data_IF_951154406205
#
_entry.id   IF_951154406205
#
_cell.length_a   1.000
_cell.length_b   1.000
_cell.length_c   1.000
_cell.angle_alpha   90.00
_cell.angle_beta   90.00
_cell.angle_gamma   90.00
#
_symmetry.space_group_name_H-M   'P 1'
#
loop_
_entity.id
_entity.type
_entity.pdbx_description
1 polymer ?
#
# COMPACT_ATOMS: atom_id res chain seq x y z
N UNK A 1 -29.65 -48.91 49.32
CA UNK A 1 -28.79 -50.50 49.30
C UNK A 1 -27.35 -50.08 48.87
N UNK A 2 -26.61 -49.21 50.06
CA UNK A 2 -25.80 -50.22 50.87
C UNK A 2 -24.61 -51.23 50.24
N UNK A 3 -23.73 -50.66 49.65
CA UNK A 3 -22.90 -51.26 50.85
C UNK A 3 -21.55 -50.53 50.67
N UNK A 4 -20.48 -49.91 51.96
CA UNK A 4 -19.57 -49.65 52.23
C UNK A 4 -19.06 -51.17 52.42
N UNK A 5 -17.30 -51.18 52.58
CA UNK A 5 -16.74 -51.61 53.01
C UNK A 5 -14.82 -51.97 52.41
N UNK A 6 -14.02 -51.04 52.93
CA UNK A 6 -13.38 -51.15 54.22
C UNK A 6 -11.89 -51.10 53.96
N UNK A 7 -11.12 -50.04 54.74
CA UNK A 7 -9.37 -49.58 55.09
C UNK A 7 -9.14 -51.17 55.75
N UNK A 8 -7.97 -51.49 55.84
CA UNK A 8 -6.80 -51.11 57.05
C UNK A 8 -5.28 -50.72 56.52
N UNK A 9 -5.12 -49.87 57.04
CA UNK A 9 -3.59 -49.87 57.31
C UNK A 9 -3.45 -50.75 58.68
N UNK A 10 -2.30 -50.80 59.75
CA UNK A 10 -1.14 -49.94 59.43
C UNK A 10 -0.38 -50.75 60.43
N UNK A 11 0.93 -49.78 60.61
CA UNK A 11 2.40 -50.20 61.72
C UNK A 11 3.26 -50.84 61.26
N UNK A 12 4.54 -49.84 61.26
CA UNK A 12 5.29 -49.76 62.38
C UNK A 12 7.22 -50.23 61.98
N UNK A 13 7.80 -49.46 61.76
CA UNK A 13 8.49 -49.05 62.85
C UNK A 13 10.16 -48.75 62.41
N UNK A 14 10.19 -47.80 63.36
CA UNK A 14 11.77 -47.04 63.41
C UNK A 14 13.06 -48.58 63.64
N UNK A 15 14.29 -48.38 63.45
CA UNK A 15 15.12 -48.57 64.28
C UNK A 15 16.62 -47.70 63.18
N UNK A 16 17.09 -46.84 64.19
CA UNK A 16 18.28 -45.98 64.48
C UNK A 16 19.64 -46.75 64.31
N UNK A 17 20.80 -46.35 64.20
CA UNK A 17 21.46 -46.46 64.62
C UNK A 17 22.47 -47.77 63.25
N UNK A 18 23.51 -47.19 62.70
CA UNK A 18 24.57 -47.75 62.75
C UNK A 18 25.78 -46.36 61.72
N UNK A 19 26.43 -46.00 62.65
CA UNK A 19 27.67 -44.91 62.35
C UNK A 19 28.66 -45.48 61.91
N UNK A 20 29.57 -44.58 60.65
CA UNK A 20 31.21 -45.06 60.74
C UNK A 20 31.84 -45.72 60.25
N UNK A 21 32.53 -44.83 58.80
CA UNK A 21 33.73 -45.10 58.48
C UNK A 21 33.73 -45.78 57.35
N UNK A 22 34.05 -44.63 55.84
CA UNK A 22 35.20 -45.00 55.39
C UNK A 22 35.57 -43.60 54.32
N UNK A 23 36.70 -43.80 54.07
CA UNK A 23 37.44 -42.68 53.50
C UNK A 23 37.07 -41.95 52.14
N UNK A 24 37.04 -40.44 52.33
CA UNK A 24 37.88 -39.73 51.23
C UNK A 24 38.33 -40.47 49.62
N UNK A 25 37.50 -40.19 48.84
CA UNK A 25 38.16 -39.97 47.12
C UNK A 25 38.14 -38.26 46.53
N UNK A 26 38.50 -37.58 46.88
CA UNK A 26 38.32 -36.45 46.19
C UNK A 26 38.68 -36.56 44.44
N UNK A 27 37.85 -36.48 44.11
CA UNK A 27 37.31 -36.38 42.49
C UNK A 27 37.24 -34.99 42.37
N UNK A 28 37.92 -34.13 41.23
CA UNK A 28 38.15 -32.84 41.65
C UNK A 28 37.26 -33.12 39.99
N UNK A 29 35.89 -32.30 39.79
CA UNK A 29 35.00 -32.15 39.17
C UNK A 29 35.52 -30.25 38.76
N UNK A 30 35.93 -30.18 37.80
CA UNK A 30 35.97 -28.80 37.11
C UNK A 30 34.82 -28.41 37.15
N UNK A 31 34.58 -27.32 38.12
CA UNK A 31 34.31 -26.21 37.87
C UNK A 31 33.80 -25.69 36.85
N UNK A 32 32.88 -26.00 35.84
CA UNK A 32 32.79 -25.31 34.66
C UNK A 32 31.94 -24.06 35.37
N UNK A 33 32.66 -22.82 35.31
CA UNK A 33 32.44 -21.39 35.35
C UNK A 33 31.10 -21.23 34.17
N UNK A 34 30.19 -21.11 34.72
CA UNK A 34 29.01 -21.47 33.77
C UNK A 34 29.21 -19.33 34.03
N UNK A 35 30.09 -19.27 32.76
CA UNK A 35 29.71 -17.32 32.96
C UNK A 35 28.18 -17.44 32.33
N UNK A 36 27.62 -16.36 33.11
CA UNK A 36 26.50 -15.85 32.74
C UNK A 36 25.79 -15.62 31.23
N UNK A 37 25.50 -16.40 30.52
CA UNK A 37 25.38 -16.13 29.37
C UNK A 37 24.56 -14.58 29.56
N UNK A 38 25.46 -13.29 28.95
CA UNK A 38 24.46 -12.20 28.84
C UNK A 38 23.30 -12.39 28.43
N UNK A 39 22.35 -12.75 28.79
CA UNK A 39 20.89 -12.63 28.15
C UNK A 39 20.69 -10.89 27.27
N UNK A 40 21.67 -10.69 26.33
CA UNK A 40 21.55 -9.37 25.81
C UNK A 40 20.19 -9.13 25.94
N UNK A 41 19.71 -8.12 26.50
CA UNK A 41 18.86 -7.63 26.72
C UNK A 41 18.52 -7.09 25.47
N UNK A 42 16.96 -7.61 24.73
CA UNK A 42 16.36 -7.68 23.49
C UNK A 42 15.88 -5.75 23.55
N UNK A 43 16.79 -4.65 22.86
CA UNK A 43 16.23 -3.66 22.72
C UNK A 43 14.75 -3.14 22.39
N UNK A 44 13.90 -2.58 22.91
CA UNK A 44 12.83 -2.25 23.30
C UNK A 44 11.77 -2.15 21.66
N UNK A 45 10.98 -2.68 21.65
CA UNK A 45 10.25 -2.83 19.92
C UNK A 45 10.37 -1.40 19.48
N UNK A 46 10.28 -1.42 18.04
CA UNK A 46 9.80 0.57 17.60
C UNK A 46 8.77 -0.05 17.00
N UNK A 47 7.67 0.84 18.09
CA UNK A 47 6.15 0.73 17.51
C UNK A 47 5.63 1.53 16.84
N UNK A 48 4.87 0.57 15.62
CA UNK A 48 4.83 0.81 14.18
C UNK A 48 3.13 1.04 14.65
N UNK A 49 2.21 2.65 14.50
CA UNK A 49 1.12 3.11 14.75
C UNK A 49 0.25 2.79 13.04
N UNK A 50 -0.66 2.26 12.94
CA UNK A 50 -1.39 2.83 11.62
C UNK A 50 -2.98 2.60 11.80
N UNK A 51 -3.94 3.00 11.25
CA UNK A 51 -5.17 2.88 10.82
C UNK A 51 -5.15 2.05 9.41
N UNK A 52 -5.71 1.44 9.09
CA UNK A 52 -6.33 0.82 8.10
C UNK A 52 -7.65 0.35 7.36
N UNK A 53 -8.43 0.58 6.22
CA UNK A 53 -9.50 -0.23 5.71
C UNK A 53 -9.83 -1.52 5.64
N UNK A 54 -9.91 -1.96 6.81
CA UNK A 54 -9.82 -3.78 6.53
C UNK A 54 -11.88 -4.20 6.46
N UNK A 55 -12.79 -3.21 6.58
CA UNK A 55 -13.97 -3.60 6.17
C UNK A 55 -14.49 -1.97 5.25
N UNK A 56 -15.65 -1.96 4.70
CA UNK A 56 -16.47 -0.96 4.21
C UNK A 56 -15.91 -0.55 2.72
N UNK A 57 -16.30 0.26 2.02
CA UNK A 57 -15.65 0.57 0.35
C UNK A 57 -14.21 0.53 0.17
N UNK A 58 -13.33 1.09 0.86
CA UNK A 58 -12.02 1.07 0.87
C UNK A 58 -11.39 -0.26 0.77
N UNK A 59 -11.62 -1.04 1.26
CA UNK A 59 -11.03 -2.95 1.92
C UNK A 59 -10.28 -2.95 0.44
N UNK A 60 -10.55 -2.87 -0.31
CA UNK A 60 -10.54 -3.71 -2.15
C UNK A 60 -8.83 -3.15 -2.12
N UNK A 61 -9.07 -1.72 -2.16
CA UNK A 61 -7.78 -0.79 -1.76
C UNK A 61 -6.42 -1.02 -1.00
N UNK A 62 -7.19 -1.27 0.15
CA UNK A 62 -6.28 -0.80 1.18
C UNK A 62 -5.66 -2.38 1.56
N UNK A 63 -5.90 -3.58 1.12
CA UNK A 63 -6.22 -5.06 1.74
C UNK A 63 -4.89 -5.49 0.26
N UNK A 64 -4.83 -4.54 -0.68
CA UNK A 64 -3.92 -4.97 -2.12
C UNK A 64 -2.78 -4.25 -2.05
N UNK A 65 -3.08 -2.94 -2.31
CA UNK A 65 -1.95 -1.93 -2.36
C UNK A 65 -1.04 -1.46 -1.28
N UNK A 66 -1.72 -1.81 0.30
CA UNK A 66 -0.53 -0.84 1.69
C UNK A 66 -0.51 -2.15 2.55
N UNK A 67 -1.97 -2.77 3.35
CA UNK A 67 -1.18 -3.48 4.04
C UNK A 67 -0.41 -4.51 4.47
N UNK A 68 -0.30 -5.47 3.11
CA UNK A 68 0.68 -6.31 3.01
C UNK A 68 1.71 -6.36 2.87
N UNK A 69 2.08 -4.89 2.56
CA UNK A 69 3.31 -4.52 2.36
C UNK A 69 3.85 -3.81 3.88
N UNK A 70 2.84 -3.57 4.37
CA UNK A 70 3.06 -3.14 6.38
C UNK A 70 4.08 -4.60 6.43
N UNK A 71 2.82 -5.58 6.41
CA UNK A 71 3.38 -6.42 7.54
C UNK A 71 4.43 -7.57 6.86
N UNK A 72 4.73 -6.96 5.47
CA UNK A 72 6.29 -7.95 4.81
C UNK A 72 6.99 -7.05 5.15
N UNK A 73 7.38 -5.89 5.43
CA UNK A 73 8.02 -5.38 5.71
C UNK A 73 8.77 -5.43 7.07
N UNK A 74 7.57 -5.41 7.81
CA UNK A 74 8.10 -5.56 9.42
C UNK A 74 8.00 -6.91 9.68
N UNK A 75 7.81 -8.19 9.00
CA UNK A 75 8.38 -9.50 9.14
C UNK A 75 9.83 -9.43 8.54
N UNK A 76 10.30 -8.60 7.40
CA UNK A 76 11.49 -8.67 7.20
C UNK A 76 12.26 -8.06 7.77
N UNK A 77 12.18 -6.91 8.15
CA UNK A 77 13.24 -6.35 8.67
C UNK A 77 13.00 -7.06 10.21
N UNK A 78 12.05 -7.93 10.79
CA UNK A 78 12.34 -8.79 12.15
C UNK A 78 13.09 -10.02 12.11
N UNK A 79 12.85 -10.50 10.79
CA UNK A 79 13.84 -11.51 10.54
C UNK A 79 15.07 -11.49 10.09
N UNK A 80 15.27 -9.93 9.72
CA UNK A 80 16.89 -9.44 9.57
C UNK A 80 17.39 -8.81 11.00
N UNK A 81 16.41 -9.37 11.99
CA UNK A 81 17.16 -8.84 14.07
C UNK A 81 16.55 -7.88 13.54
N UNK A 82 15.72 -6.66 13.37
CA UNK A 82 15.11 -5.84 13.57
C UNK A 82 15.32 -4.63 12.93
N UNK A 83 14.50 -3.57 12.83
CA UNK A 83 15.07 -2.42 12.69
C UNK A 83 16.36 -1.46 13.10
N UNK A 84 16.79 -1.05 12.11
CA UNK A 84 18.11 -0.12 12.23
C UNK A 84 18.32 0.65 13.06
N UNK A 85 18.32 0.74 14.22
CA UNK A 85 17.62 2.27 14.75
C UNK A 85 19.47 2.93 15.38
N UNK A 86 20.32 3.55 14.42
CA UNK A 86 21.43 4.47 14.36
C UNK A 86 22.25 3.41 14.80
N UNK A 87 22.48 1.83 14.37
CA UNK A 87 23.14 1.11 14.35
C UNK A 87 22.60 -0.33 15.31
N UNK A 88 21.65 0.09 16.21
CA UNK A 88 21.02 -0.60 17.02
C UNK A 88 19.23 -1.42 16.18
N UNK A 89 19.66 -2.75 16.01
CA UNK A 89 18.76 -3.70 15.57
C UNK A 89 17.68 -3.65 16.66
N UNK A 90 16.14 -3.52 16.41
CA UNK A 90 15.30 -3.43 16.79
C UNK A 90 13.93 -3.78 16.76
N UNK A 91 13.50 -5.14 17.02
CA UNK A 91 12.06 -5.09 16.44
C UNK A 91 11.39 -4.32 16.34
N UNK A 92 10.36 -4.73 15.48
CA UNK A 92 9.30 -3.79 14.75
C UNK A 92 7.87 -4.15 15.74
N UNK A 93 7.13 -3.81 16.37
CA UNK A 93 5.70 -4.06 17.13
C UNK A 93 4.60 -2.98 15.86
N UNK A 94 4.28 -3.69 15.29
CA UNK A 94 2.88 -3.40 14.58
C UNK A 94 1.59 -2.59 15.35
N UNK A 95 1.28 -1.56 15.78
CA UNK A 95 0.06 -1.82 15.98
C UNK A 95 -1.17 -0.64 15.47
N UNK A 96 -2.18 -1.74 14.76
CA UNK A 96 -3.23 -1.15 13.59
C UNK A 96 -4.71 -1.54 14.88
N UNK A 97 -5.42 -0.80 13.65
CA UNK A 97 -6.93 -0.73 13.57
C UNK A 97 -7.33 -0.39 12.77
N UNK A 98 -8.80 -1.66 12.78
CA UNK A 98 -9.54 -1.17 11.50
C UNK A 98 -10.28 0.27 11.64
N UNK A 99 -10.06 1.09 10.56
CA UNK A 99 -11.33 2.26 10.20
C UNK A 99 -12.58 2.54 9.63
N UNK A 100 -12.91 1.09 9.07
CA UNK A 100 -13.95 0.37 8.67
C UNK A 100 -14.24 1.62 7.60
N UNK A 101 -13.40 2.30 6.55
CA UNK A 101 -13.45 3.00 5.82
C UNK A 101 -14.27 4.61 6.47
N UNK A 102 -14.34 5.03 7.52
CA UNK A 102 -14.70 6.08 7.86
C UNK A 102 -13.82 6.97 8.64
N UNK A 103 -13.83 7.86 8.07
CA UNK A 103 -12.88 9.29 8.20
C UNK A 103 -12.92 9.43 9.77
N UNK A 104 -13.52 9.77 10.78
CA UNK A 104 -14.00 9.94 12.08
C UNK A 104 -13.02 8.55 12.81
N UNK A 105 -13.20 7.26 12.59
CA UNK A 105 -12.84 6.69 13.06
C UNK A 105 -11.46 6.47 12.90
N UNK A 106 -11.24 6.77 11.70
CA UNK A 106 -9.45 6.95 11.52
C UNK A 106 -8.88 8.04 12.01
N UNK A 107 -9.22 9.31 12.19
CA UNK A 107 -9.07 10.47 13.01
C UNK A 107 -8.85 10.18 14.33
N UNK A 108 -9.54 9.74 14.58
CA UNK A 108 -9.55 9.24 16.18
C UNK A 108 -8.39 8.29 16.48
N UNK A 109 -8.47 7.23 15.92
CA UNK A 109 -7.50 6.38 16.28
C UNK A 109 -5.59 6.81 15.78
N UNK A 110 -5.51 7.72 15.34
CA UNK A 110 -4.40 8.51 14.89
C UNK A 110 -3.75 9.34 15.87
N UNK A 111 -5.02 10.04 16.49
CA UNK A 111 -5.31 10.83 17.57
C UNK A 111 -4.67 9.81 18.69
N UNK A 112 -5.32 8.66 19.04
CA UNK A 112 -4.82 8.01 20.11
C UNK A 112 -3.41 7.38 20.06
N UNK A 113 -2.92 7.03 18.79
CA UNK A 113 -1.65 6.46 18.15
C UNK A 113 -0.66 7.04 19.00
N UNK A 114 -0.68 8.72 18.34
CA UNK A 114 0.53 9.55 18.64
C UNK A 114 0.30 10.57 20.20
N UNK A 115 -0.61 10.35 20.72
CA UNK A 115 -1.40 11.27 21.77
C UNK A 115 -1.01 10.69 23.20
N UNK A 116 -2.37 9.34 22.99
CA UNK A 116 -2.01 8.52 24.23
C UNK A 116 -0.88 7.90 23.43
N UNK A 117 -1.13 6.76 22.90
CA UNK A 117 0.09 5.70 22.88
C UNK A 117 1.59 6.09 22.47
N UNK A 118 2.01 7.05 21.91
CA UNK A 118 3.28 7.74 21.57
C UNK A 118 3.97 6.90 21.20
N UNK A 119 3.22 6.09 19.87
CA UNK A 119 4.15 5.43 19.13
C UNK A 119 5.39 5.34 18.36
N UNK A 120 6.43 4.75 18.29
CA UNK A 120 7.84 5.43 17.48
C UNK A 120 7.33 6.32 16.33
N UNK A 121 6.61 5.69 15.43
CA UNK A 121 6.55 5.92 14.12
C UNK A 121 4.95 5.82 13.44
N UNK A 122 4.78 6.12 12.64
CA UNK A 122 3.18 6.42 11.76
C UNK A 122 3.28 5.49 10.73
N UNK A 123 1.95 4.92 10.16
CA UNK A 123 2.20 4.48 8.64
C UNK A 123 0.96 4.90 7.97
N UNK A 124 0.69 5.50 6.87
CA UNK A 124 -0.52 6.71 6.86
C UNK A 124 -1.55 5.28 6.23
N UNK A 125 -2.95 6.06 6.74
CA UNK A 125 -3.95 5.40 6.05
C UNK A 125 -3.80 4.98 4.73
N UNK A 126 -5.26 4.56 4.18
CA UNK A 126 -5.87 4.37 2.39
C UNK A 126 -6.55 5.49 1.98
N UNK A 127 -6.04 5.88 0.69
CA UNK A 127 -6.95 6.92 0.11
C UNK A 127 -6.80 8.63 0.57
N UNK A 128 -7.15 9.20 -0.35
CA UNK A 128 -6.88 10.67 -0.61
C UNK A 128 -7.75 11.59 0.42
N UNK A 129 -8.65 10.77 0.93
CA UNK A 129 -9.64 11.44 1.95
C UNK A 129 -9.03 11.26 3.60
N UNK A 130 -9.01 9.87 3.44
CA UNK A 130 -8.28 9.41 5.03
C UNK A 130 -6.80 10.47 5.41
N UNK A 131 -6.24 10.56 4.31
CA UNK A 131 -5.17 11.11 4.39
C UNK A 131 -5.14 13.07 4.47
N UNK A 132 -6.01 13.36 4.02
CA UNK A 132 -6.49 14.61 4.14
C UNK A 132 -7.09 15.29 5.42
N UNK A 133 -7.55 13.95 6.10
CA UNK A 133 -7.93 14.29 7.60
C UNK A 133 -6.54 13.85 8.62
N UNK A 134 -5.96 12.86 8.36
CA UNK A 134 -4.99 12.71 9.25
C UNK A 134 -3.34 13.48 8.87
N UNK A 135 -3.56 13.81 8.14
CA UNK A 135 -2.15 14.75 7.64
C UNK A 135 -1.30 15.87 8.39
N UNK A 136 -2.63 16.69 8.89
CA UNK A 136 -2.54 18.19 9.63
C UNK A 136 -2.20 17.60 10.79
N UNK A 137 -3.31 16.04 11.30
CA UNK A 137 -2.59 15.51 12.92
C UNK A 137 -0.98 14.84 13.08
N UNK A 138 -0.81 14.62 11.97
CA UNK A 138 0.39 13.53 12.02
C UNK A 138 1.57 14.92 11.92
N UNK A 139 1.26 15.99 11.13
CA UNK A 139 2.07 17.48 11.70
C UNK A 139 1.85 18.10 12.66
N UNK A 140 1.26 18.35 13.52
CA UNK A 140 0.99 18.97 15.02
C UNK A 140 1.87 17.90 15.74
N UNK A 141 1.47 16.56 16.23
CA UNK A 141 2.67 15.73 16.72
C UNK A 141 3.83 15.40 16.08
N UNK A 142 4.18 16.11 14.86
CA UNK A 142 5.38 15.80 14.23
C UNK A 142 5.94 14.69 14.01
N UNK A 143 5.10 14.32 13.33
CA UNK A 143 5.31 12.81 12.88
C UNK A 143 5.26 12.86 11.41
N UNK A 144 6.57 12.10 10.75
CA UNK A 144 6.68 11.95 9.42
C UNK A 144 5.79 10.74 8.41
N UNK A 145 5.24 11.52 7.56
CA UNK A 145 3.71 10.61 7.30
C UNK A 145 4.24 10.75 5.82
N UNK A 146 4.60 9.56 5.32
CA UNK A 146 5.05 9.08 3.87
C UNK A 146 3.71 8.85 3.23
N UNK A 147 2.94 8.99 2.76
CA UNK A 147 1.70 8.59 2.27
C UNK A 147 1.50 8.32 0.83
N UNK A 148 1.46 6.87 0.22
CA UNK A 148 1.14 5.98 -0.78
C UNK A 148 0.37 6.08 -1.51
N UNK A 149 -0.77 6.52 -0.99
CA UNK A 149 -1.98 6.15 -1.94
C UNK A 149 -2.80 7.68 -1.72
N UNK A 150 -2.25 8.30 -1.60
CA UNK A 150 -2.77 10.26 -1.69
C UNK A 150 -2.74 10.61 -2.84
N UNK A 151 -3.83 10.36 -3.62
CA UNK A 151 -3.89 11.30 -4.63
C UNK A 151 -4.91 12.40 -4.55
N UNK A 152 -4.47 13.96 -4.65
CA UNK A 152 -5.37 15.08 -4.34
C UNK A 152 -3.84 16.57 -4.58
N UNK A 153 -4.02 17.14 -5.53
CA UNK A 153 -3.89 18.60 -5.18
C UNK A 153 -3.94 19.52 -4.12
N UNK A 154 -4.97 19.13 -3.59
CA UNK A 154 -5.23 19.95 -1.99
C UNK A 154 -4.45 19.29 -1.25
N UNK A 155 -3.66 18.26 -1.01
CA UNK A 155 -3.08 17.45 0.05
C UNK A 155 -1.26 18.15 -0.41
N UNK A 156 -1.23 18.41 -1.29
CA UNK A 156 0.12 19.23 -1.15
C UNK A 156 0.07 20.54 -0.90
N UNK A 157 -0.92 21.33 -1.41
CA UNK A 157 -1.28 22.95 -0.78
C UNK A 157 -1.48 23.07 0.47
N UNK A 158 -1.56 21.97 0.95
CA UNK A 158 -1.49 22.19 2.59
C UNK A 158 -0.50 22.45 3.16
N UNK A 159 0.92 22.55 2.45
CA UNK A 159 2.07 22.66 2.81
C UNK A 159 2.40 22.41 4.33
N UNK A 160 2.19 20.71 4.15
CA UNK A 160 2.93 20.33 5.57
C UNK A 160 4.24 19.91 5.70
N UNK A 161 5.08 20.00 6.43
CA UNK A 161 6.76 20.08 6.68
C UNK A 161 6.67 18.81 6.65
N UNK A 162 6.01 17.96 7.11
CA UNK A 162 5.85 16.59 7.71
C UNK A 162 5.29 15.51 7.15
N UNK A 163 4.90 15.94 5.80
CA UNK A 163 4.02 15.16 5.11
C UNK A 163 4.41 15.06 3.34
N UNK A 164 4.77 13.97 2.95
CA UNK A 164 5.20 13.40 2.00
C UNK A 164 4.12 12.42 0.89
N UNK A 165 3.99 13.03 -0.50
CA UNK A 165 3.02 12.35 -1.26
C UNK A 165 3.74 11.73 -2.27
N UNK A 166 3.71 10.42 -2.22
CA UNK A 166 4.87 9.00 -2.52
C UNK A 166 4.31 9.04 -3.91
N UNK A 167 3.03 9.02 -4.58
CA UNK A 167 2.44 8.89 -5.67
C UNK A 167 2.80 10.06 -6.59
N UNK A 168 3.00 10.30 -7.91
CA UNK A 168 2.95 11.57 -8.62
C UNK A 168 1.41 11.54 -8.38
N UNK A 169 1.21 13.13 -8.52
CA UNK A 169 -0.16 13.94 -8.29
C UNK A 169 -0.98 14.15 -9.44
N UNK A 170 -2.20 14.39 -9.45
CA UNK A 170 -3.39 14.40 -10.41
C UNK A 170 -2.75 14.61 -11.86
N UNK A 171 -2.23 16.41 -11.74
CA UNK A 171 -1.60 16.68 -12.81
C UNK A 171 -0.57 15.99 -13.82
N UNK A 172 0.23 15.40 -13.16
CA UNK A 172 1.66 14.38 -13.79
C UNK A 172 0.96 13.10 -14.58
N UNK A 173 0.18 13.27 -13.42
CA UNK A 173 -0.52 11.52 -14.45
C UNK A 173 -1.91 11.71 -15.52
N UNK A 174 -2.75 12.64 -15.08
CA UNK A 174 -3.74 13.04 -16.16
C UNK A 174 -2.97 13.32 -17.46
N UNK A 175 -1.60 14.76 -17.75
CA UNK A 175 -0.57 14.98 -18.48
C UNK A 175 -0.07 13.67 -19.29
N UNK A 176 0.26 12.93 -18.60
CA UNK A 176 0.78 11.45 -19.66
C UNK A 176 -0.18 11.01 -20.05
N UNK A 177 -1.40 10.28 -19.37
CA UNK A 177 -2.38 9.86 -20.32
C UNK A 177 -3.50 10.97 -21.54
N UNK A 178 -3.27 12.09 -21.05
CA UNK A 178 -3.90 13.00 -22.74
C UNK A 178 -2.84 12.88 -23.38
N UNK A 179 -1.12 13.08 -23.05
CA UNK A 179 -0.16 12.88 -24.19
C UNK A 179 -0.20 11.38 -24.81
N UNK A 180 -0.65 10.43 -23.82
CA UNK A 180 -0.64 8.97 -24.83
C UNK A 180 -1.76 9.22 -25.61
N UNK A 181 -3.29 9.25 -25.34
CA UNK A 181 -4.57 9.44 -25.99
C UNK A 181 -4.54 10.45 -27.52
N UNK A 182 -3.37 11.79 -27.46
CA UNK A 182 -2.93 12.27 -28.26
C UNK A 182 -2.37 11.58 -29.22
N UNK A 183 -1.03 11.42 -29.06
CA UNK A 183 -0.11 10.20 -29.69
C UNK A 183 -0.95 9.47 -30.26
N UNK A 184 -2.20 8.88 -29.86
CA UNK A 184 -3.00 7.71 -30.51
C UNK A 184 -3.89 8.12 -31.23
N UNK A 185 -3.83 9.19 -31.65
CA UNK A 185 -5.19 9.99 -32.50
C UNK A 185 -6.46 10.17 -32.11
N UNK A 186 -6.84 10.16 -30.53
CA UNK A 186 -7.73 9.95 -29.98
C UNK A 186 -8.22 11.93 -30.02
N UNK A 187 -9.61 12.31 -30.26
CA UNK A 187 -10.19 13.16 -30.64
C UNK A 187 -11.33 13.03 -29.75
N UNK A 188 -12.17 12.12 -29.16
CA UNK A 188 -13.36 12.11 -28.28
C UNK A 188 -13.02 11.37 -26.96
N UNK A 189 -13.76 11.74 -25.82
CA UNK A 189 -13.40 11.51 -24.65
C UNK A 189 -14.99 11.17 -23.86
N UNK A 190 -14.87 10.10 -23.30
CA UNK A 190 -16.14 10.38 -22.29
C UNK A 190 -15.43 9.93 -20.97
N UNK A 191 -15.62 10.40 -19.70
CA UNK A 191 -15.67 10.11 -18.45
C UNK A 191 -16.35 10.12 -17.05
N UNK A 192 -15.80 9.28 -16.13
CA UNK A 192 -17.06 9.41 -15.13
C UNK A 192 -15.85 9.25 -13.80
N UNK A 193 -16.74 10.00 -12.44
CA UNK A 193 -15.59 10.11 -11.43
C UNK A 193 -16.57 10.03 -10.22
N UNK A 194 -16.03 9.09 -9.28
CA UNK A 194 -16.77 8.85 -8.24
C UNK A 194 -16.81 10.72 -7.35
N UNK A 195 -17.81 10.68 -6.63
CA UNK A 195 -17.88 12.21 -6.24
C UNK A 195 -17.36 12.30 -4.81
N UNK A 196 -16.01 12.46 -4.82
CA UNK A 196 -15.12 12.37 -3.32
C UNK A 196 -13.83 13.14 -4.27
N UNK A 197 -12.62 13.65 -3.07
CA UNK A 197 -11.56 14.25 -2.77
C UNK A 197 -10.87 13.96 -4.10
N UNK A 198 -10.69 12.30 -4.70
CA UNK A 198 -9.95 11.39 -5.27
C UNK A 198 -10.40 11.84 -6.90
N UNK A 199 -12.16 11.73 -7.00
CA UNK A 199 -12.94 11.73 -8.31
C UNK A 199 -12.57 13.26 -8.79
N UNK A 200 -12.54 13.83 -7.98
CA UNK A 200 -13.25 15.82 -8.67
C UNK A 200 -11.84 16.37 -8.99
N UNK A 201 -10.86 16.24 -7.81
CA UNK A 201 -8.97 16.47 -8.08
C UNK A 201 -8.46 15.45 -9.45
N UNK A 202 -8.76 14.25 -9.54
CA UNK A 202 -8.16 13.93 -10.58
C UNK A 202 -9.06 14.07 -12.18
N UNK A 203 -10.35 14.44 -11.87
CA UNK A 203 -11.52 15.19 -12.98
C UNK A 203 -11.28 16.41 -13.22
N UNK A 204 -10.70 17.35 -12.11
CA UNK A 204 -10.39 18.45 -12.45
C UNK A 204 -8.83 18.82 -13.35
N UNK A 205 -8.18 17.81 -13.02
CA UNK A 205 -6.53 17.55 -13.48
C UNK A 205 -6.76 16.99 -15.54
N UNK A 206 -7.68 15.69 -15.31
CA UNK A 206 -7.96 15.60 -16.50
C UNK A 206 -8.59 16.69 -17.75
N UNK A 207 -9.23 17.66 -17.10
CA UNK A 207 -9.97 18.76 -17.87
C UNK A 207 -8.67 19.52 -17.98
N UNK A 208 -7.76 19.98 -17.43
CA UNK A 208 -6.82 20.79 -17.53
C UNK A 208 -5.72 19.90 -18.80
N UNK A 209 -5.75 19.01 -18.89
CA UNK A 209 -4.34 18.08 -19.41
C UNK A 209 -5.39 18.32 -21.05
N UNK A 210 -6.91 18.09 -21.01
CA UNK A 210 -6.98 17.68 -22.54
C UNK A 210 -7.30 19.21 -22.68
N UNK A 211 -7.34 20.69 -21.85
CA UNK A 211 -7.76 22.18 -22.36
C UNK A 211 -6.07 22.07 -23.04
N UNK A 212 -6.62 22.45 -24.89
CA UNK A 212 -5.42 22.30 -26.07
C UNK A 212 -4.86 20.94 -26.51
N UNK A 213 -5.46 20.26 -26.36
CA UNK A 213 -4.85 19.07 -26.55
C UNK A 213 -5.64 18.53 -28.19
N UNK A 214 -6.75 19.34 -28.36
CA UNK A 214 -7.24 18.80 -29.58
C UNK A 214 -8.41 17.80 -28.68
N UNK A 215 -8.71 17.32 -28.08
CA UNK A 215 -9.35 15.98 -27.59
C UNK A 215 -10.23 16.88 -26.68
N UNK A 216 -11.88 16.75 -27.32
CA UNK A 216 -13.10 17.11 -26.66
C UNK A 216 -13.68 16.05 -25.63
N UNK A 217 -14.02 16.12 -24.63
CA UNK A 217 -14.85 15.60 -23.75
C UNK A 217 -16.77 15.98 -24.50
N UNK A 218 -17.01 14.53 -24.56
CA UNK A 218 -18.75 14.29 -24.98
C UNK A 218 -19.83 14.10 -23.74
N UNK A 219 -19.03 13.10 -22.61
CA UNK A 219 -20.04 13.29 -21.74
C UNK A 219 -18.89 13.27 -20.58
N UNK A 220 -19.60 13.57 -19.43
CA UNK A 220 -18.89 13.74 -18.19
C UNK A 220 -19.97 13.31 -17.15
N UNK A 221 -19.80 12.83 -16.01
CA UNK A 221 -20.76 12.53 -14.95
C UNK A 221 -19.74 12.05 -13.72
N UNK A 222 -20.69 12.51 -12.81
CA UNK A 222 -20.06 12.05 -11.55
C UNK A 222 -21.05 10.51 -10.74
N UNK A 223 -20.37 9.91 -10.16
CA UNK A 223 -21.21 9.24 -9.22
C UNK A 223 -20.96 8.91 -7.78
N UNK A 224 -21.82 8.53 -6.72
CA UNK A 224 -21.77 8.35 -5.30
C UNK A 224 -20.67 7.04 -5.08
N UNK A 225 -20.03 7.44 -4.13
CA UNK A 225 -18.96 6.38 -3.48
C UNK A 225 -19.64 5.04 -3.00
N UNK A 226 -20.15 3.90 -3.61
CA UNK A 226 -20.27 2.68 -3.00
C UNK A 226 -21.48 2.18 -4.66
N UNK A 227 -21.91 3.55 -4.89
CA UNK A 227 -22.34 2.68 -6.37
C UNK A 227 -22.88 1.37 -6.88
N UNK A 228 -23.52 0.89 -7.01
CA UNK A 228 -24.17 -0.73 -7.27
C UNK A 228 -24.49 -0.75 -9.11
N UNK A 229 -24.82 0.40 -9.67
CA UNK A 229 -24.87 0.73 -11.22
C UNK A 229 -24.52 1.39 -11.83
N UNK A 230 -23.91 1.33 -12.92
CA UNK A 230 -23.41 2.39 -13.53
C UNK A 230 -23.68 2.24 -14.87
N UNK A 231 -24.40 1.25 -14.73
CA UNK A 231 -25.42 0.60 -16.23
C UNK A 231 -25.98 1.93 -17.30
N UNK A 232 -27.01 2.99 -16.07
CA UNK A 232 -27.29 4.11 -17.19
C UNK A 232 -26.56 5.26 -17.81
N UNK A 233 -25.26 5.59 -16.99
CA UNK A 233 -24.64 6.49 -17.30
C UNK A 233 -23.65 6.12 -18.69
N UNK A 234 -23.47 4.63 -18.38
CA UNK A 234 -22.38 3.92 -19.45
C UNK A 234 -22.81 3.96 -20.68
N UNK A 235 -24.51 3.50 -20.68
CA UNK A 235 -25.44 3.97 -22.07
C UNK A 235 -25.46 5.09 -22.93
N UNK A 236 -25.41 6.26 -22.05
CA UNK A 236 -25.66 7.35 -22.79
C UNK A 236 -24.22 7.79 -22.75
N UNK A 237 -22.83 7.20 -22.39
CA UNK A 237 -21.37 7.73 -22.91
C UNK A 237 -21.77 6.66 -23.94
N UNK A 238 -22.29 5.44 -24.30
CA UNK A 238 -21.96 4.58 -25.35
C UNK A 238 -22.43 5.15 -26.70
N UNK A 239 -23.65 5.87 -26.34
CA UNK A 239 -24.67 6.74 -27.27
C UNK A 239 -23.70 8.34 -27.59
N UNK A 240 -23.11 8.38 -27.38
CA UNK A 240 -22.23 9.46 -27.48
C UNK A 240 -20.59 8.80 -28.50
N UNK A 241 -20.27 7.67 -28.94
CA UNK A 241 -19.80 6.69 -29.54
C UNK A 241 -17.75 7.54 -29.05
N UNK A 242 -17.81 7.69 -28.17
CA UNK A 242 -16.05 8.27 -27.57
C UNK A 242 -15.10 7.41 -28.10
N UNK A 243 -14.08 7.98 -28.78
CA UNK A 243 -12.54 7.55 -28.91
C UNK A 243 -12.03 6.62 -28.02
N UNK A 244 -12.66 6.90 -26.71
CA UNK A 244 -11.95 6.81 -24.70
C UNK A 244 -12.66 6.68 -23.95
N UNK A 245 -13.00 6.15 -23.16
CA UNK A 245 -13.19 5.83 -22.17
C UNK A 245 -12.76 6.18 -20.77
N UNK A 246 -12.54 6.71 -19.84
CA UNK A 246 -11.55 7.61 -18.58
C UNK A 246 -12.39 7.63 -17.64
N UNK A 247 -12.47 6.00 -16.61
CA UNK A 247 -13.17 5.84 -15.08
C UNK A 247 -12.28 6.30 -14.40
N UNK A 248 -12.40 6.69 -13.50
CA UNK A 248 -11.90 8.10 -12.54
C UNK A 248 -12.38 7.24 -11.36
N UNK A 249 -12.18 6.04 -10.81
CA UNK A 249 -12.91 5.05 -10.10
C UNK A 249 -11.81 3.98 -8.74
N UNK A 250 -13.05 3.81 -7.88
CA UNK A 250 -12.05 2.96 -6.72
C UNK A 250 -12.29 1.74 -7.56
N UNK A 251 -11.12 0.45 -6.81
CA UNK A 251 -11.83 -0.87 -7.20
C UNK A 251 -12.58 -1.88 -7.57
N UNK A 252 -13.62 -1.41 -6.14
CA UNK A 252 -15.11 -1.90 -6.82
C UNK A 252 -15.62 -1.33 -8.48
N UNK A 253 -15.09 -0.09 -8.00
CA UNK A 253 -16.53 0.49 -9.28
C UNK A 253 -15.25 0.79 -10.65
N UNK A 254 -14.22 0.32 -10.76
CA UNK A 254 -13.43 -0.01 -11.94
C UNK A 254 -14.01 -1.56 -12.58
N UNK A 255 -14.32 -2.37 -11.69
CA UNK A 255 -14.42 -3.82 -11.99
C UNK A 255 -16.05 -3.64 -12.31
N UNK A 256 -17.01 -3.03 -11.78
CA UNK A 256 -18.35 -2.15 -12.22
C UNK A 256 -18.85 -2.09 -13.20
N UNK A 257 -17.46 -0.85 -13.77
CA UNK A 257 -17.85 -0.36 -14.81
C UNK A 257 -17.28 -0.61 -16.06
N UNK A 258 -16.31 -1.89 -16.22
CA UNK A 258 -16.20 -2.96 -16.77
C UNK A 258 -16.97 -3.79 -16.95
N UNK A 259 -17.33 -4.37 -15.84
CA UNK A 259 -18.36 -5.10 -16.18
C UNK A 259 -19.34 -4.98 -17.00
N UNK A 260 -20.27 -3.97 -16.48
CA UNK A 260 -21.29 -3.23 -17.56
C UNK A 260 -21.17 -2.72 -18.28
N UNK A 261 -19.96 -2.38 -18.87
CA UNK A 261 -19.45 -1.69 -20.11
C UNK A 261 -19.58 -2.99 -21.32
N UNK A 262 -18.96 -4.46 -20.95
CA UNK A 262 -19.07 -5.66 -21.51
C UNK A 262 -20.48 -6.06 -21.73
N UNK A 263 -21.28 -6.17 -20.81
CA UNK A 263 -22.92 -6.41 -20.70
C UNK A 263 -23.19 -5.58 -21.57
N UNK A 264 -23.14 -4.14 -21.85
CA UNK A 264 -24.13 -3.34 -22.36
C UNK A 264 -22.90 -3.65 -24.17
N UNK A 265 -22.39 -4.04 -24.13
CA UNK A 265 -21.31 -4.11 -25.98
C UNK A 265 -20.53 -2.52 -25.76
N UNK A 266 -20.59 -1.86 -24.80
CA UNK A 266 -19.51 -0.29 -24.77
C UNK A 266 -18.29 -1.29 -24.88
N UNK A 267 -17.40 -1.00 -26.06
CA UNK A 267 -16.07 -0.82 -26.40
C UNK A 267 -15.20 0.22 -26.92
N UNK A 268 -15.10 1.19 -26.37
CA UNK A 268 -14.05 2.51 -27.01
C UNK A 268 -12.60 1.72 -27.21
N UNK A 269 -12.27 2.13 -28.44
CA UNK A 269 -10.55 2.23 -28.91
C UNK A 269 -9.57 2.24 -27.54
N UNK A 270 -9.96 3.28 -26.20
CA UNK A 270 -9.18 3.09 -25.09
C UNK A 270 -10.18 3.02 -24.01
N UNK A 271 -10.25 2.35 -23.09
CA UNK A 271 -10.67 1.81 -22.15
C UNK A 271 -9.87 1.64 -21.38
N UNK A 272 -9.77 3.15 -20.28
CA UNK A 272 -8.86 3.43 -19.15
C UNK A 272 -10.01 3.63 -17.70
N UNK A 273 -9.39 3.05 -16.77
CA UNK A 273 -10.39 3.00 -15.38
C UNK A 273 -8.67 2.73 -14.17
N UNK A 274 -9.16 3.91 -13.78
CA UNK A 274 -7.80 4.00 -12.78
C UNK A 274 -7.24 3.31 -11.86
N UNK A 275 -8.27 3.45 -10.66
CA UNK A 275 -7.44 2.64 -9.23
C UNK A 275 -8.20 1.18 -9.43
N UNK A 276 -7.03 0.07 -9.13
CA UNK A 276 -7.80 -1.19 -9.22
C UNK A 276 -7.42 -1.70 -10.84
N UNK A 277 -7.60 -1.38 -11.52
CA UNK A 277 -7.51 -2.13 -13.23
C UNK A 277 -5.76 -2.86 -13.16
N UNK A 278 -4.93 -2.28 -12.57
CA UNK A 278 -3.37 -2.73 -11.89
C UNK A 278 -3.59 -3.96 -10.82
N UNK A 279 -4.49 -4.13 -10.39
CA UNK A 279 -4.71 -5.56 -9.22
C UNK A 279 -5.12 -6.96 -10.02
N UNK A 280 -4.28 -7.76 -9.84
CA UNK A 280 -4.71 -9.34 -10.60
C UNK A 280 -5.89 -9.56 -10.07
N UNK A 281 -7.04 -8.77 -8.98
CA UNK A 281 -7.49 -8.98 -8.85
C UNK A 281 -8.75 -8.76 -9.70
N UNK A 282 -8.39 -7.86 -10.55
CA UNK A 282 -9.29 -7.25 -11.87
C UNK A 282 -9.37 -8.56 -12.85
N UNK A 283 -7.76 -8.79 -13.39
CA UNK A 283 -7.50 -9.78 -13.89
C UNK A 283 -8.44 -10.80 -13.82
N UNK A 284 -7.92 -11.47 -12.34
CA UNK A 284 -9.05 -12.71 -12.25
C UNK A 284 -10.50 -12.52 -12.67
N UNK A 285 -11.08 -11.42 -11.91
CA UNK A 285 -13.01 -11.02 -12.57
C UNK A 285 -12.86 -11.11 -14.07
N UNK A 286 -11.93 -10.12 -15.09
CA UNK A 286 -12.25 -9.76 -16.41
C UNK A 286 -12.19 -10.78 -17.03
N UNK A 287 -10.79 -11.81 -16.77
CA UNK A 287 -10.15 -12.61 -17.54
C UNK A 287 -9.54 -12.20 -18.79
N UNK A 288 -10.05 -12.73 -19.82
CA UNK A 288 -9.57 -12.12 -21.22
C UNK A 288 -10.14 -10.80 -21.41
N UNK A 289 -11.12 -10.35 -20.95
CA UNK A 289 -11.42 -9.45 -21.10
C UNK A 289 -10.67 -8.24 -20.36
N UNK A 290 -9.91 -8.27 -20.05
CA UNK A 290 -9.00 -7.61 -19.23
C UNK A 290 -7.67 -6.50 -20.37
N UNK A 291 -7.93 -7.87 -21.21
CA UNK A 291 -6.75 -7.52 -22.18
C UNK A 291 -6.76 -6.04 -23.08
N UNK A 292 -5.81 -5.53 -23.20
CA UNK A 292 -6.01 -4.22 -23.59
C UNK A 292 -6.78 -2.69 -22.92
N UNK A 293 -6.80 -3.35 -21.44
CA UNK A 293 -7.25 -2.61 -20.49
C UNK A 293 -6.50 -1.42 -20.28
N UNK A 294 -6.73 -0.09 -19.83
CA UNK A 294 -5.78 0.92 -19.56
C UNK A 294 -5.76 1.24 -18.05
N UNK A 295 -4.89 1.66 -17.09
CA UNK A 295 -5.33 2.18 -15.29
C UNK A 295 -4.02 2.46 -14.84
N UNK A 296 -4.10 3.33 -14.11
CA UNK A 296 -2.94 3.65 -13.55
C UNK A 296 -1.76 2.24 -12.75
N UNK A 297 -0.50 2.67 -13.61
CA UNK A 297 0.41 1.39 -13.03
C UNK A 297 2.16 2.36 -13.41
N UNK A 298 3.01 1.74 -12.81
CA UNK A 298 4.11 2.76 -12.13
C UNK A 298 5.33 1.84 -12.71
N UNK A 299 5.32 0.16 -12.38
CA UNK A 299 6.36 -0.67 -11.89
C UNK A 299 5.76 -1.91 -12.21
N UNK A 300 6.45 -2.73 -12.26
CA UNK A 300 6.26 -3.94 -12.22
C UNK A 300 7.52 -5.16 -12.45
N UNK A 301 7.39 -6.28 -12.15
CA UNK A 301 8.60 -7.14 -12.04
C UNK A 301 9.95 -6.98 -12.99
N UNK A 302 9.34 -6.47 -13.69
CA UNK A 302 10.78 -6.81 -14.58
C UNK A 302 11.10 -4.76 -14.64
N UNK A 303 10.95 -3.87 -13.94
CA UNK A 303 11.72 -2.44 -14.06
C UNK A 303 13.02 -2.43 -13.24
N UNK A 304 13.18 -3.37 -12.67
CA UNK A 304 14.58 -3.38 -11.81
C UNK A 304 14.76 -4.65 -11.08
N UNK A 305 15.77 -5.25 -10.85
CA UNK A 305 16.00 -6.58 -9.91
C UNK A 305 15.29 -6.21 -8.31
N UNK A 306 15.40 -5.23 -8.31
CA UNK A 306 15.11 -5.02 -6.55
C UNK A 306 13.12 -4.92 -6.89
N UNK A 307 12.43 -4.48 -7.60
CA UNK A 307 11.18 -4.84 -8.12
C UNK A 307 10.46 -6.14 -8.37
N UNK A 308 11.56 -6.84 -8.75
CA UNK A 308 11.37 -8.05 -8.98
C UNK A 308 11.39 -8.86 -7.92
N UNK A 309 12.38 -8.45 -6.83
CA UNK A 309 13.26 -9.46 -5.50
C UNK A 309 11.96 -9.17 -4.50
N UNK A 310 11.23 -7.89 -4.68
CA UNK A 310 10.27 -7.63 -4.00
C UNK A 310 9.04 -8.00 -4.16
N UNK A 311 8.67 -7.85 -6.03
CA UNK A 311 7.52 -9.33 -6.15
C UNK A 311 7.47 -10.51 -5.33
N UNK A 312 8.90 -11.15 -5.62
CA UNK A 312 8.99 -12.90 -5.23
C UNK A 312 8.50 -12.77 -3.78
N UNK A 313 9.35 -11.90 -3.02
CA UNK A 313 8.95 -12.20 -1.57
C UNK A 313 7.66 -11.59 -1.30
N UNK A 314 6.52 -10.98 -1.69
CA UNK A 314 5.37 -10.68 -1.73
C UNK A 314 4.44 -11.95 -1.86
N UNK A 315 4.73 -12.38 -3.35
CA UNK A 315 4.00 -13.48 -3.75
C UNK A 315 4.55 -14.89 -3.22
N UNK A 316 5.77 -14.55 -2.58
CA UNK A 316 6.15 -16.50 -1.77
C UNK A 316 5.28 -15.84 0.23
N UNK A 317 4.99 -14.69 0.57
CA UNK A 317 4.49 -14.35 1.24
C UNK A 317 2.26 -14.88 1.25
N UNK A 318 2.24 -13.92 0.34
CA UNK A 318 0.69 -14.10 0.32
C UNK A 318 0.34 -14.93 -0.36
N UNK A 319 0.74 -15.06 -1.82
CA UNK A 319 0.43 -16.61 -2.79
C UNK A 319 0.17 -15.46 -4.21
N UNK A 320 0.24 -16.59 -4.80
CA UNK A 320 -0.03 -15.48 -6.38
C UNK A 320 -1.49 -14.98 -6.67
N UNK A 321 -2.12 -15.59 -5.75
CA UNK A 321 -3.91 -14.86 -6.17
C UNK A 321 -3.43 -13.56 -5.56
N UNK A 322 -2.99 -13.26 -4.31
CA UNK A 322 -3.00 -12.15 -4.08
C UNK A 322 -1.35 -10.96 -4.78
N UNK A 323 -1.11 -11.16 -5.59
CA UNK A 323 0.09 -10.29 -5.92
C UNK A 323 0.04 -9.09 -5.87
N UNK A 324 1.30 -8.32 -5.72
CA UNK A 324 1.05 -6.72 -5.21
C UNK A 324 0.54 -5.71 -6.86
N UNK A 325 -0.41 -5.09 -6.58
CA UNK A 325 -0.72 -4.27 -7.38
C UNK A 325 0.33 -3.61 -8.28
N UNK A 326 0.41 -3.14 -9.69
CA UNK A 326 1.50 -3.04 -10.53
C UNK A 326 1.52 -1.17 -10.58
N UNK A 327 1.17 -0.60 -9.27
CA UNK A 327 0.96 1.06 -9.27
C UNK A 327 1.14 1.56 -7.62
N UNK A 328 0.71 1.40 -6.74
CA UNK A 328 0.75 1.83 -5.25
C UNK A 328 1.24 0.93 -4.13
N UNK A 329 1.10 -0.53 -4.42
CA UNK A 329 1.95 -1.45 -3.78
C UNK A 329 3.50 -0.81 -3.86
N UNK A 330 3.55 -0.51 -5.23
CA UNK A 330 5.31 -0.36 -5.46
C UNK A 330 5.38 1.00 -4.37
N UNK A 331 4.40 1.86 -4.71
CA UNK A 331 4.81 3.16 -3.80
C UNK A 331 4.65 2.83 -2.45
N UNK A 332 3.75 2.46 -2.01
CA UNK A 332 3.77 1.78 -0.64
C UNK A 332 5.25 1.16 0.10
N UNK A 333 5.82 0.17 -0.83
CA UNK A 333 7.16 -0.03 -0.72
C UNK A 333 8.45 0.69 0.06
N UNK A 334 7.98 1.52 -1.22
CA UNK A 334 9.06 2.74 -1.65
C UNK A 334 9.02 3.59 0.07
N UNK A 335 8.25 4.08 0.04
CA UNK A 335 7.68 4.48 1.30
C UNK A 335 8.28 3.76 2.63
N UNK A 336 8.27 2.51 2.61
CA UNK A 336 9.03 2.13 3.71
C UNK A 336 10.37 1.59 3.78
N UNK A 337 10.97 1.37 1.95
CA UNK A 337 12.72 1.80 2.01
C UNK A 337 13.12 3.40 2.65
N UNK A 338 12.06 4.45 1.96
CA UNK A 338 12.97 5.44 2.58
C UNK A 338 12.90 5.62 4.15
N UNK A 339 11.70 4.94 4.56
CA UNK A 339 11.31 5.12 6.22
C UNK A 339 12.59 4.33 6.57
N UNK A 340 13.09 3.10 6.33
CA UNK A 340 13.89 2.54 7.03
C UNK A 340 15.34 3.02 6.91
N UNK A 341 15.70 3.83 5.67
CA UNK A 341 16.97 4.61 5.17
C UNK A 341 16.93 5.67 6.48
N UNK A 342 15.92 6.36 6.83
CA UNK A 342 15.86 7.84 7.47
C UNK A 342 16.18 7.24 8.88
N UNK A 343 15.36 5.85 9.35
CA UNK A 343 15.32 5.62 10.87
C UNK A 343 16.84 5.03 10.91
N UNK A 344 17.79 4.72 10.01
CA UNK A 344 19.07 4.10 10.00
C UNK A 344 19.74 5.13 10.18
N UNK A 345 19.36 6.06 9.52
CA UNK A 345 20.18 7.52 9.92
C UNK A 345 19.95 8.24 10.57
N UNK A 346 18.68 8.64 11.07
CA UNK A 346 18.36 9.90 12.01
C UNK A 346 17.65 9.08 13.50
N UNK A 347 17.67 7.79 13.56
CA UNK A 347 17.16 7.13 14.66
C UNK A 347 15.64 7.35 15.02
N UNK A 348 15.08 7.79 15.84
CA UNK A 348 13.76 7.76 16.00
C UNK A 348 13.16 9.21 16.56
N UNK A 349 14.24 10.18 16.19
CA UNK A 349 13.73 11.32 16.40
C UNK A 349 13.14 12.10 15.24
N UNK A 350 11.94 12.58 14.99
CA UNK A 350 11.30 13.09 14.00
C UNK A 350 11.26 13.50 13.31
N UNK A 351 11.97 14.99 13.95
CA UNK A 351 12.51 15.93 13.10
C UNK A 351 13.16 15.62 11.94
N UNK A 352 14.92 15.02 13.08
CA UNK A 352 15.42 14.36 11.88
C UNK A 352 15.31 13.35 10.83
N UNK A 353 14.07 12.62 10.76
CA UNK A 353 13.67 11.58 10.05
C UNK A 353 13.00 12.52 8.89
N UNK A 354 12.39 13.37 9.48
CA UNK A 354 11.35 14.59 8.22
C UNK A 354 12.53 15.29 7.51
N UNK A 355 13.87 15.82 8.13
CA UNK A 355 14.47 16.67 7.15
C UNK A 355 15.43 15.60 6.46
N UNK A 356 15.68 14.08 6.64
CA UNK A 356 16.56 13.28 5.98
C UNK A 356 15.39 12.85 5.00
N UNK A 357 13.99 12.60 4.50
CA UNK A 357 13.37 12.50 3.76
C UNK A 357 13.02 13.47 2.47
N UNK A 358 13.03 14.48 3.08
CA UNK A 358 12.80 15.83 2.39
C UNK A 358 14.22 16.35 1.84
N UNK A 359 15.47 16.49 2.56
CA UNK A 359 16.33 16.81 1.87
C UNK A 359 17.40 15.77 0.96
N UNK A 360 17.06 14.29 1.09
CA UNK A 360 17.81 13.36 -0.06
C UNK A 360 16.75 12.92 -0.93
N UNK A 361 17.59 12.53 -2.30
CA UNK A 361 17.15 11.75 -3.17
C UNK A 361 17.05 10.19 -2.92
N UNK A 362 16.05 9.83 -3.00
CA UNK A 362 15.87 8.06 -2.75
C UNK A 362 15.95 6.77 -3.96
N UNK A 363 16.92 5.99 -4.17
CA UNK A 363 16.79 4.98 -4.78
C UNK A 363 15.79 4.26 -4.22
N UNK A 364 14.45 3.89 -4.83
CA UNK A 364 13.46 2.93 -4.50
C UNK A 364 13.07 2.26 -5.72
N UNK A 365 12.49 1.18 -5.37
CA UNK A 365 12.30 0.06 -6.45
C UNK A 365 11.12 0.62 -7.38
N UNK A 366 10.54 1.86 -7.64
CA UNK A 366 9.60 2.71 -8.06
C UNK A 366 10.93 3.51 -9.36
N UNK A 367 11.89 3.33 -8.87
CA UNK A 367 12.74 4.45 -9.77
C UNK A 367 13.29 5.52 -8.25
N UNK A 368 13.84 6.56 -8.59
CA UNK A 368 14.34 7.69 -7.73
C UNK A 368 13.10 8.62 -7.52
N UNK A 369 13.09 8.59 -6.13
CA UNK A 369 11.92 9.61 -5.41
C UNK A 369 13.27 11.25 -4.81
N UNK A 370 12.33 11.77 -5.22
CA UNK A 370 13.02 13.04 -4.94
C UNK A 370 11.27 14.27 -4.47
N UNK A 371 11.56 15.02 -2.98
CA UNK A 371 10.58 15.61 -2.47
C UNK A 371 11.05 17.17 -2.70
N UNK A 372 9.60 17.86 -3.74
CA UNK A 372 9.74 19.45 -3.37
C UNK A 372 8.62 20.10 -2.51
N UNK A 373 8.80 20.28 -1.77
CA UNK A 373 7.54 20.30 -0.49
C UNK A 373 7.42 18.98 0.16
N UNK A 374 5.70 18.78 -0.21
CA UNK A 374 5.46 17.13 0.07
C UNK A 374 4.75 16.28 -1.09
N UNK A 375 5.56 17.12 -2.07
CA UNK A 375 5.34 16.27 -3.65
C UNK A 375 6.45 15.60 -3.79
N UNK A 376 6.23 14.62 -4.66
CA UNK A 376 7.08 13.83 -5.37
C UNK A 376 7.27 14.30 -6.76
N UNK A 377 8.59 14.80 -6.93
CA UNK A 377 8.84 15.16 -8.62
C UNK A 377 9.43 14.45 -9.07
N UNK A 378 10.56 13.42 -8.59
CA UNK A 378 11.25 12.48 -8.87
C UNK A 378 10.88 11.53 -10.05
N UNK A 379 9.45 11.03 -9.84
CA UNK A 379 8.73 9.63 -11.05
C UNK A 379 7.88 10.55 -11.37
N UNK A 380 8.04 10.05 -13.08
CA UNK A 380 6.79 10.72 -13.84
C UNK A 380 5.33 9.76 -13.83
N UNK A 381 4.39 11.02 -14.29
CA UNK A 381 3.09 10.05 -14.35
C UNK A 381 3.18 9.20 -15.36
N UNK A 382 2.44 8.15 -15.32
CA UNK A 382 2.32 6.47 -15.81
C UNK A 382 0.97 6.09 -16.39
N UNK A 383 0.94 5.21 -17.50
CA UNK A 383 -0.11 4.46 -17.72
C UNK A 383 0.62 3.23 -17.99
N UNK A 384 -0.19 2.31 -17.36
CA UNK A 384 -0.22 1.10 -17.13
C UNK A 384 -1.47 -0.19 -18.15
N UNK A 385 -1.14 -0.99 -18.90
CA UNK A 385 -2.31 -1.78 -19.55
C UNK A 385 -1.67 -3.11 -19.51
N UNK A 386 -3.19 -4.23 -19.50
CA UNK A 386 -2.99 -5.41 -19.30
C UNK A 386 -2.69 -5.89 -20.92
N UNK A 387 -1.46 -6.42 -21.05
CA UNK A 387 -0.95 -7.26 -22.00
C UNK A 387 -0.52 -8.76 -21.74
N UNK A 388 -1.46 -9.49 -22.75
CA UNK A 388 -0.81 -10.76 -22.53
C UNK A 388 -0.79 -12.02 -20.68
N UNK A 389 -1.63 -11.49 -19.93
CA UNK A 389 -1.95 -11.84 -18.63
C UNK A 389 -0.95 -10.85 -17.63
N UNK A 390 -0.43 -9.84 -18.39
CA UNK A 390 0.63 -9.22 -17.34
C UNK A 390 0.20 -7.48 -17.59
N UNK A 391 0.63 -6.57 -16.68
CA UNK A 391 0.15 -5.64 -16.49
C UNK A 391 1.37 -4.42 -16.94
N UNK A 392 1.66 -4.24 -17.76
CA UNK A 392 2.86 -3.68 -18.48
C UNK A 392 2.77 -1.91 -18.43
N UNK A 393 4.23 -1.50 -18.03
CA UNK A 393 3.96 0.29 -17.93
C UNK A 393 4.40 0.42 -19.46
N UNK A 394 3.35 1.63 -19.74
CA UNK A 394 3.14 1.74 -21.39
C UNK A 394 3.56 3.12 -21.61
N UNK A 395 3.38 3.85 -20.98
CA UNK A 395 3.45 5.35 -20.97
C UNK A 395 4.28 5.56 -20.22
N UNK A 396 5.29 7.31 -20.24
CA UNK A 396 5.55 7.54 -21.44
C UNK A 396 6.82 6.26 -21.89
N UNK A 397 7.09 6.57 -23.14
CA UNK A 397 7.54 5.72 -23.51
C UNK A 397 9.34 5.37 -22.90
N UNK A 398 9.41 6.29 -22.55
CA UNK A 398 11.11 6.14 -21.98
C UNK A 398 11.33 5.18 -20.70
N UNK A 399 10.01 5.00 -20.06
CA UNK A 399 9.68 4.16 -19.10
C UNK A 399 9.08 2.31 -18.97
N UNK A 400 8.57 2.42 -20.54
CA UNK A 400 7.83 1.37 -20.83
C UNK A 400 8.15 0.22 -20.66
N UNK A 401 7.59 -0.89 -20.23
CA UNK A 401 8.13 -1.94 -20.10
C UNK A 401 7.61 -3.51 -21.05
N UNK A 402 6.52 -2.85 -22.03
CA UNK A 402 6.08 -3.15 -23.17
C UNK A 402 5.84 -1.86 -24.04
N UNK A 403 5.47 -1.97 -25.01
CA UNK A 403 5.07 -0.94 -26.31
C UNK A 403 3.26 -0.50 -25.94
N UNK A 404 2.59 0.37 -26.26
CA UNK A 404 1.21 0.14 -26.04
C UNK A 404 0.48 -0.71 -27.60
N UNK A 405 -0.43 -1.28 -26.97
CA UNK A 405 -1.13 -1.70 -27.61
C UNK A 405 -2.50 -0.75 -27.46
N UNK A 406 -2.63 -0.10 -29.33
CA UNK A 406 -3.27 1.37 -29.44
C UNK A 406 -4.89 0.96 -29.85
N UNK A 407 -5.06 -0.38 -29.74
CA UNK A 407 -7.04 -0.59 -30.05
C UNK A 407 -7.06 -1.86 -29.02
N UNK A 408 -8.08 -1.70 -27.97
CA UNK A 408 -8.50 -2.21 -27.09
C UNK A 408 -9.36 -3.53 -27.67
N UNK A 409 -9.15 -4.42 -27.93
CA UNK A 409 -9.74 -5.86 -28.10
C UNK A 409 -11.05 -6.30 -27.57
N UNK A 410 -12.40 -6.71 -28.31
CA UNK A 410 -13.64 -6.37 -28.03
C UNK A 410 -13.35 -7.41 -26.14
N UNK A 411 -14.64 -7.02 -25.52
CA UNK A 411 -15.20 -7.81 -24.89
C UNK A 411 -15.11 -9.28 -25.34
N UNK A 412 -14.58 -9.93 -24.34
CA UNK A 412 -14.66 -11.48 -24.86
C UNK A 412 -15.40 -11.98 -23.20
#
# INVERSE_FOLDING_TARGET
MTDRAHIPGPTAGLKRRTLVQAAAAVAATPAALALPSLARAQAAPVRVGYAISRTGPWTTGAQVSQEPNYLLWAEQQNAAGGLNVKGTKRPIELISSDDQSNIETCVRTYEKLMGSDKVDLILPPWGSNANFAVAPLANRFGYPFLAPTALSRRLAEMKLPYFFLLLQQPKPMMDALVDMLKANGVKTVATIYVDDLFGLENYAALKVALGGSGIRIVEDKSYPLGVKDLSPVLRSIKDKNPDAFVGLTYPPDTILASRQSKEIGFNPKFFYASVGTAFQLYRNVMQAGAEGVLGMGSWNSKTSPAAKAYFDAHVKKFGAAKEPDRWASGATWAGLEILTAAVAKAGLDKKAIRDYVAGTEHNTIIGKIKFAGSENVGTPGTVGQWQKGEFEVVWPKANATAPLVPVKPNWV
#
